data_IF_428918492848
#
_entry.id   IF_428918492848
#
_cell.length_a   1.000
_cell.length_b   1.000
_cell.length_c   1.000
_cell.angle_alpha   90.00
_cell.angle_beta   90.00
_cell.angle_gamma   90.00
#
_symmetry.space_group_name_H-M   'P 1'
#
loop_
_entity.id
_entity.type
_entity.pdbx_description
1 polymer ?
#
# COMPACT_ATOMS: atom_id res chain seq x y z
N UNK A 1 -10.89 -15.47 -1.05
CA UNK A 1 -12.11 -14.79 -0.21
C UNK A 1 -11.47 -13.08 -0.45
N UNK A 2 -12.53 -12.10 -0.71
CA UNK A 2 -12.23 -10.38 -0.70
C UNK A 2 -13.33 -9.84 0.11
N UNK A 3 -12.64 -8.96 1.36
CA UNK A 3 -13.42 -8.61 2.21
C UNK A 3 -13.23 -7.28 1.78
N UNK A 4 -14.84 -6.46 1.69
CA UNK A 4 -14.95 -5.59 1.11
C UNK A 4 -16.42 -4.68 1.91
N UNK A 5 -16.24 -3.43 1.78
CA UNK A 5 -17.43 -2.55 2.82
C UNK A 5 -16.80 -1.17 3.13
N UNK A 6 -17.83 -0.15 3.44
CA UNK A 6 -17.01 1.23 3.66
C UNK A 6 -16.17 1.47 4.83
N UNK A 7 -15.42 2.49 4.74
CA UNK A 7 -14.56 3.11 5.89
C UNK A 7 -15.06 2.82 6.86
N UNK A 8 -14.23 2.07 8.35
CA UNK A 8 -14.27 1.80 9.52
C UNK A 8 -15.50 1.07 10.43
N UNK A 9 -15.63 -0.05 9.33
CA UNK A 9 -16.72 -1.14 9.09
C UNK A 9 -15.90 -2.70 10.37
N UNK A 10 -15.11 -2.27 10.49
CA UNK A 10 -14.14 -3.50 11.03
C UNK A 10 -13.44 -4.58 9.89
N UNK A 11 -13.21 -4.01 8.77
CA UNK A 11 -12.49 -4.97 7.32
C UNK A 11 -11.49 -5.45 8.49
N UNK A 12 -10.20 -4.52 8.46
CA UNK A 12 -8.96 -5.29 9.14
C UNK A 12 -9.08 -5.90 10.31
N UNK A 13 -10.21 -5.23 11.08
CA UNK A 13 -10.33 -6.41 12.46
C UNK A 13 -11.04 -8.01 11.95
N UNK A 14 -11.76 -8.24 10.90
CA UNK A 14 -12.25 -9.07 10.67
C UNK A 14 -11.17 -9.77 10.54
N UNK A 15 -10.26 -9.31 9.31
CA UNK A 15 -8.89 -9.80 7.99
C UNK A 15 -8.02 -10.43 9.10
N UNK A 16 -7.97 -10.19 10.61
CA UNK A 16 -7.44 -10.28 11.66
C UNK A 16 -7.62 -11.22 12.06
N UNK A 17 -8.69 -11.83 12.58
CA UNK A 17 -9.54 -12.67 13.50
C UNK A 17 -9.68 -13.64 12.44
N UNK A 18 -9.39 -13.79 10.83
CA UNK A 18 -9.55 -14.94 10.11
C UNK A 18 -8.29 -15.61 9.84
N UNK A 19 -6.98 -14.48 9.64
CA UNK A 19 -5.92 -15.12 9.76
C UNK A 19 -5.11 -15.90 11.15
N UNK A 20 -5.94 -15.49 12.28
CA UNK A 20 -5.64 -15.83 13.62
C UNK A 20 -6.59 -17.37 13.56
N UNK A 21 -7.88 -17.19 13.28
CA UNK A 21 -8.37 -18.73 13.09
C UNK A 21 -7.73 -19.63 12.22
N UNK A 22 -6.95 -19.38 11.24
CA UNK A 22 -6.59 -20.34 10.02
C UNK A 22 -5.45 -20.72 10.72
N UNK A 23 -4.56 -19.83 11.28
CA UNK A 23 -3.27 -20.00 12.00
C UNK A 23 -3.65 -21.41 13.38
N UNK A 24 -4.44 -20.91 14.08
CA UNK A 24 -5.10 -21.92 15.22
C UNK A 24 -5.65 -22.92 14.13
N UNK A 25 -5.89 -23.22 13.58
CA UNK A 25 -6.53 -24.43 12.62
C UNK A 25 -5.32 -25.08 11.70
N UNK A 26 -4.46 -24.68 11.94
CA UNK A 26 -3.07 -24.80 11.00
C UNK A 26 -3.04 -25.46 9.56
N UNK A 27 -4.27 -24.44 9.16
CA UNK A 27 -4.46 -23.82 7.59
C UNK A 27 -3.83 -22.40 7.14
N UNK A 28 -2.62 -22.85 6.19
CA UNK A 28 -2.06 -21.68 5.60
C UNK A 28 -3.14 -20.57 4.89
N UNK A 29 -3.05 -19.67 5.35
CA UNK A 29 -3.96 -18.78 4.56
C UNK A 29 -2.74 -17.32 4.50
N UNK A 30 -2.79 -17.04 3.25
CA UNK A 30 -2.09 -15.55 2.64
C UNK A 30 -2.64 -14.46 3.13
N UNK A 31 -2.31 -13.18 3.58
CA UNK A 31 -3.25 -11.66 3.73
C UNK A 31 -2.83 -11.37 2.36
N UNK A 32 -3.29 -10.66 1.01
CA UNK A 32 -2.90 -9.33 0.16
C UNK A 32 -3.86 -8.61 1.32
N UNK A 33 -3.35 -7.39 1.25
CA UNK A 33 -3.33 -6.01 1.43
C UNK A 33 -3.32 -5.19 0.73
N UNK A 34 -4.50 -5.03 -0.08
CA UNK A 34 -4.54 -3.50 -1.16
C UNK A 34 -5.28 -2.17 -0.66
N UNK A 35 -4.92 -2.48 0.99
CA UNK A 35 -5.44 -0.61 1.12
C UNK A 35 -4.19 -0.15 1.43
N UNK A 36 -3.58 1.17 0.61
CA UNK A 36 -2.73 1.73 -0.01
C UNK A 36 -1.98 3.25 1.58
N UNK A 37 -3.44 2.89 1.97
CA UNK A 37 -3.50 4.73 3.24
C UNK A 37 -3.28 3.77 4.32
N UNK A 38 -4.16 2.67 4.81
CA UNK A 38 -4.37 2.28 5.81
C UNK A 38 -3.52 0.62 6.53
N UNK A 39 -2.74 0.55 5.53
CA UNK A 39 -1.72 -0.56 5.65
C UNK A 39 -2.08 -1.28 7.29
N UNK A 40 -2.37 -2.99 6.72
CA UNK A 40 -2.26 -4.25 8.14
C UNK A 40 -1.07 -5.02 7.81
N UNK A 41 -0.17 -4.60 6.66
CA UNK A 41 1.12 -5.16 6.35
C UNK A 41 1.94 -4.58 5.19
N UNK A 42 2.99 -4.18 5.56
CA UNK A 42 4.30 -3.35 4.76
C UNK A 42 4.04 -2.16 4.87
N UNK A 43 4.80 -1.08 4.02
CA UNK A 43 4.62 0.18 3.72
C UNK A 43 3.49 1.13 3.22
N UNK A 44 2.94 2.22 3.91
CA UNK A 44 2.55 2.77 3.08
C UNK A 44 2.63 2.93 1.79
N UNK A 45 1.60 3.11 0.62
CA UNK A 45 1.63 3.25 -0.97
C UNK A 45 2.18 1.99 -1.75
N UNK A 46 1.80 1.21 -0.91
CA UNK A 46 1.76 -0.38 -1.54
C UNK A 46 0.70 -1.29 -1.89
N UNK A 47 0.84 -2.25 -2.17
CA UNK A 47 0.33 -3.77 -2.09
C UNK A 47 0.71 -4.54 -1.46
N UNK A 48 0.33 -5.54 -0.72
CA UNK A 48 1.74 -6.47 -0.06
C UNK A 48 0.59 -7.93 0.18
N UNK A 49 1.87 -8.88 0.14
CA UNK A 49 1.37 -9.92 0.41
C UNK A 49 2.35 -10.48 1.32
N UNK A 50 1.18 -11.27 2.15
CA UNK A 50 2.41 -12.18 3.47
C UNK A 50 1.57 -12.87 4.56
N UNK A 51 1.79 -12.78 5.67
CA UNK A 51 0.51 -13.58 6.87
C UNK A 51 0.70 -12.54 7.63
N UNK A 52 -0.17 -13.05 9.04
CA UNK A 52 -0.39 -12.11 9.98
C UNK A 52 1.05 -11.01 10.61
N UNK A 53 2.42 -11.58 10.96
CA UNK A 53 3.01 -11.38 10.69
C UNK A 53 4.40 -10.71 10.22
N UNK A 54 4.85 -11.48 8.74
CA UNK A 54 5.68 -11.23 7.92
C UNK A 54 4.90 -10.97 6.49
N UNK A 55 5.93 -9.69 6.23
CA UNK A 55 5.66 -9.44 5.03
C UNK A 55 6.74 -10.00 3.70
N UNK A 56 5.97 -10.71 2.94
CA UNK A 56 7.23 -11.59 1.97
C UNK A 56 7.11 -10.90 0.51
N UNK A 57 6.15 -10.32 0.08
CA UNK A 57 6.37 -9.29 -0.99
C UNK A 57 5.55 -8.00 -1.13
N UNK A 58 6.05 -6.99 -1.90
CA UNK A 58 5.21 -5.62 -1.66
C UNK A 58 5.49 -4.95 -3.58
N UNK A 59 4.45 -4.70 -3.61
CA UNK A 59 4.36 -3.51 -5.21
C UNK A 59 4.31 -2.68 -4.71
N UNK A 60 4.98 -1.70 -5.16
CA UNK A 60 4.94 0.23 -5.11
C UNK A 60 3.94 0.52 -5.38
N UNK A 61 2.78 1.25 -5.24
CA UNK A 61 1.49 1.52 -5.76
C UNK A 61 2.31 3.52 -5.97
N UNK A 62 3.11 3.53 -5.10
CA UNK A 62 3.26 5.36 -5.39
C UNK A 62 2.82 6.37 -5.07
N UNK A 63 1.34 5.81 -4.08
CA UNK A 63 0.65 6.17 -3.62
C UNK A 63 -0.45 5.71 -2.39
N UNK A 64 -0.96 6.58 -1.30
CA UNK A 64 -1.47 6.11 -0.49
C UNK A 64 -3.07 6.14 -0.69
N UNK A 65 -3.27 7.01 -1.45
CA UNK A 65 -4.60 6.78 -2.19
C UNK A 65 -5.50 5.75 -3.10
N UNK A 66 -6.61 5.05 -2.23
CA UNK A 66 -6.78 4.09 -3.56
C UNK A 66 -7.59 4.73 -4.91
N UNK A 67 -7.00 5.87 -5.67
CA UNK A 67 -7.66 6.04 -6.55
C UNK A 67 -6.70 5.54 -8.36
N UNK A 68 -5.18 5.24 -7.93
CA UNK A 68 -4.63 4.68 -8.66
C UNK A 68 -5.13 2.98 -9.15
N UNK A 69 -6.09 3.23 -9.56
CA UNK A 69 -7.19 1.94 -9.69
C UNK A 69 -6.06 0.93 -10.49
N UNK A 70 -6.18 1.73 -11.79
CA UNK A 70 -5.26 0.40 -12.44
C UNK A 70 -4.07 -0.80 -12.40
N UNK A 71 -3.22 0.29 -11.41
CA UNK A 71 -1.89 -0.20 -10.38
C UNK A 71 -2.37 -1.25 -9.58
N UNK A 72 -3.34 -1.03 -8.58
CA UNK A 72 -4.17 -1.57 -7.55
C UNK A 72 -4.27 -2.89 -7.92
N UNK A 73 -5.21 -2.49 -9.16
CA UNK A 73 -5.86 -4.03 -9.87
C UNK A 73 -4.59 -4.80 -10.33
N UNK A 74 -3.75 -4.53 -10.84
CA UNK A 74 -2.50 -5.39 -11.54
C UNK A 74 -1.96 -5.91 -10.37
N UNK A 75 -1.68 -5.13 -9.30
CA UNK A 75 -0.78 -5.76 -7.95
C UNK A 75 -1.80 -6.86 -7.46
N UNK A 76 -3.14 -6.58 -7.14
CA UNK A 76 -3.54 -7.72 -7.08
C UNK A 76 -3.72 -9.08 -7.50
N UNK A 77 -3.72 -8.82 -9.05
CA UNK A 77 -3.42 -9.97 -9.57
C UNK A 77 -2.19 -10.47 -9.41
N UNK A 78 -1.03 -10.05 -9.48
CA UNK A 78 0.46 -10.33 -9.12
C UNK A 78 0.71 -10.93 -8.05
N UNK A 79 0.54 -9.98 -6.83
CA UNK A 79 0.11 -10.97 -5.57
C UNK A 79 -0.42 -12.23 -4.89
N UNK A 80 -1.68 -12.27 -6.42
CA UNK A 80 -2.53 -13.48 -6.14
C UNK A 80 -1.96 -14.23 -6.90
N UNK A 81 -1.25 -14.40 -8.07
CA UNK A 81 -0.09 -15.49 -8.87
C UNK A 81 0.78 -15.87 -7.84
N UNK A 82 1.18 -15.70 -7.07
CA UNK A 82 2.19 -15.50 -5.74
C UNK A 82 1.52 -16.22 -4.76
N UNK A 83 0.45 -15.90 -4.08
CA UNK A 83 -0.20 -16.79 -3.05
C UNK A 83 -0.20 -18.17 -3.40
N UNK A 84 0.78 -18.71 -2.69
CA UNK A 84 0.58 -20.51 -2.88
C UNK A 84 -0.37 -21.09 -2.35
N UNK A 85 -1.26 -21.09 -1.26
CA UNK A 85 -2.44 -21.88 -1.16
C UNK A 85 -3.64 -20.25 -0.86
N UNK A 86 -4.47 -21.04 -0.04
CA UNK A 86 -5.49 -19.80 -0.36
C UNK A 86 -5.29 -18.18 0.58
N UNK A 87 -6.22 -17.48 -0.31
CA UNK A 87 -5.58 -15.91 0.47
C UNK A 87 -7.00 -15.28 1.08
N UNK A 88 -6.55 -14.03 1.77
CA UNK A 88 -7.82 -13.12 2.36
C UNK A 88 -7.39 -11.60 1.64
N UNK A 89 -8.05 -11.47 1.11
CA UNK A 89 -7.95 -9.69 0.87
C UNK A 89 -8.70 -8.77 1.63
N UNK A 90 -7.88 -7.83 1.83
CA UNK A 90 -8.04 -6.68 2.55
C UNK A 90 -8.37 -5.62 1.38
N UNK A 91 -9.43 -4.75 1.44
CA UNK A 91 -9.38 -3.58 0.54
C UNK A 91 -9.54 -2.00 1.54
N UNK A 92 -9.79 -1.38 0.66
CA UNK A 92 -9.70 -0.30 1.25
C UNK A 92 -11.14 0.12 1.47
N UNK A 93 -11.50 1.39 2.10
CA UNK A 93 -12.92 1.52 2.32
C UNK A 93 -13.58 2.90 1.28
N UNK A 94 -12.79 2.74 0.50
CA UNK A 94 -13.21 3.09 -0.81
C UNK A 94 -14.08 2.48 -1.72
N UNK A 95 -15.64 2.74 -1.26
CA UNK A 95 -16.65 1.69 -2.23
C UNK A 95 -17.48 2.87 -3.07
N UNK A 96 -17.22 3.95 -3.54
CA UNK A 96 -18.22 4.66 -3.72
C UNK A 96 -17.47 5.23 -5.34
N UNK A 97 -18.19 5.52 -6.10
CA UNK A 97 -17.56 6.18 -7.31
C UNK A 97 -16.66 5.42 -8.07
N UNK A 98 -15.23 6.20 -8.11
CA UNK A 98 -14.40 5.36 -8.42
C UNK A 98 -14.02 4.09 -7.48
N UNK A 99 -13.87 4.10 -6.42
CA UNK A 99 -13.96 2.99 -5.34
C UNK A 99 -14.52 2.01 -5.58
N UNK A 100 -15.92 2.26 -6.27
CA UNK A 100 -16.74 0.92 -6.55
C UNK A 100 -16.05 0.46 -7.55
N UNK A 101 -16.06 1.09 -8.57
CA UNK A 101 -14.61 0.73 -10.03
C UNK A 101 -13.81 -0.10 -9.44
N UNK A 102 -12.85 0.48 -9.04
CA UNK A 102 -11.74 -0.45 -8.34
C UNK A 102 -12.04 -1.63 -7.70
N UNK A 103 -13.24 -1.62 -6.66
CA UNK A 103 -13.95 -2.98 -5.74
C UNK A 103 -13.79 -3.64 -7.35
N UNK A 104 -14.84 -3.31 -7.97
CA UNK A 104 -15.25 -4.37 -8.74
C UNK A 104 -14.34 -5.16 -9.71
N UNK A 105 -13.11 -3.88 -10.19
CA UNK A 105 -12.29 -4.36 -11.35
C UNK A 105 -11.58 -5.31 -10.39
N UNK A 106 -11.21 -5.13 -9.20
CA UNK A 106 -10.55 -6.01 -8.28
C UNK A 106 -11.21 -7.09 -7.57
N UNK A 107 -11.97 -7.32 -8.05
CA UNK A 107 -12.94 -8.47 -7.71
C UNK A 107 -12.99 -9.63 -9.26
N UNK A 108 -13.16 -8.69 -10.31
CA UNK A 108 -13.01 -9.41 -11.61
C UNK A 108 -11.85 -9.80 -11.67
N UNK A 109 -10.78 -9.15 -11.37
CA UNK A 109 -8.92 -9.61 -11.11
C UNK A 109 -8.88 -11.40 -10.56
N UNK A 110 -9.61 -11.05 -9.43
CA UNK A 110 -9.02 -11.99 -8.15
C UNK A 110 -10.09 -13.22 -8.17
N UNK A 111 -10.95 -13.17 -8.96
CA UNK A 111 -11.72 -14.10 -9.44
C UNK A 111 -12.27 -15.12 -7.76
N UNK A 112 -13.00 -14.58 -7.40
CA UNK A 112 -12.75 -15.19 -5.58
C UNK A 112 -14.04 -15.91 -5.10
N UNK A 113 -13.91 -17.35 -4.67
CA UNK A 113 -14.84 -18.38 -4.31
C UNK A 113 -16.05 -17.33 -3.30
N UNK A 114 -15.18 -16.29 -2.28
CA UNK A 114 -16.42 -15.66 -1.62
C UNK A 114 -15.68 -13.71 -1.26
N UNK A 115 -17.11 -13.58 -1.48
CA UNK A 115 -17.17 -12.03 -0.81
C UNK A 115 -17.74 -11.99 0.74
N UNK A 116 -16.89 -10.78 1.32
CA UNK A 116 -17.19 -10.53 2.68
C UNK A 116 -17.72 -9.67 2.83
N UNK A 117 -18.99 -8.94 3.15
CA UNK A 117 -18.98 -7.80 3.13
C UNK A 117 -19.47 -7.36 4.47
N UNK A 118 -18.51 -6.36 5.09
CA UNK A 118 -18.73 -5.69 6.07
C UNK A 118 -19.49 -4.28 6.38
N UNK A 119 -20.69 -4.06 7.11
CA UNK A 119 -21.12 -2.75 7.08
C UNK A 119 -22.71 -3.25 6.09
N UNK A 120 -23.14 -1.57 5.75
CA UNK A 120 -24.21 -1.63 5.04
C UNK A 120 -24.23 -2.25 3.81
N UNK A 121 -24.69 -3.39 3.12
CA UNK A 121 -24.90 -3.99 1.94
C UNK A 121 -25.06 -3.14 0.50
N UNK A 122 -25.94 -2.08 1.05
CA UNK A 122 -26.78 -1.12 0.46
C UNK A 122 -25.39 0.22 -0.01
N UNK A 123 -24.34 0.10 0.57
CA UNK A 123 -23.16 1.14 0.15
C UNK A 123 -22.27 0.29 -0.47
N UNK A 124 -22.54 -1.05 -1.08
CA UNK A 124 -21.92 -2.11 -2.07
C UNK A 124 -22.39 -2.43 -2.80
N UNK A 125 -24.13 -1.97 -2.78
CA UNK A 125 -24.36 -2.87 -3.34
C UNK A 125 -24.46 -3.38 -5.19
N UNK A 126 -23.91 -1.50 -6.23
CA UNK A 126 -23.20 -1.85 -7.40
C UNK A 126 -22.18 -2.65 -7.80
N UNK A 127 -21.10 -3.04 -6.40
CA UNK A 127 -20.49 -3.88 -6.25
C UNK A 127 -20.56 -5.80 -6.72
N UNK A 128 -22.04 -5.69 -5.71
CA UNK A 128 -22.39 -7.04 -5.31
C UNK A 128 -23.16 -7.49 -6.93
N UNK A 129 -24.39 -5.87 -7.41
CA UNK A 129 -24.76 -6.35 -8.67
C UNK A 129 -23.74 -7.01 -9.51
N UNK A 130 -22.85 -6.39 -9.75
CA UNK A 130 -21.27 -6.27 -10.91
C UNK A 130 -21.29 -7.86 -10.66
N UNK A 131 -21.32 -8.73 -9.56
CA UNK A 131 -20.69 -10.06 -9.15
C UNK A 131 -21.54 -11.01 -9.02
N UNK A 132 -22.82 -10.77 -8.96
CA UNK A 132 -24.26 -11.42 -8.53
C UNK A 132 -23.89 -12.80 -8.44
N UNK A 133 -22.67 -13.45 -9.35
CA UNK A 133 -22.41 -14.94 -9.66
C UNK A 133 -21.52 -15.26 -8.51
N UNK A 134 -21.02 -14.58 -7.54
CA UNK A 134 -19.68 -14.64 -6.29
C UNK A 134 -20.62 -14.56 -5.14
N UNK A 135 -20.58 -16.27 -4.73
CA UNK A 135 -21.39 -16.33 -3.28
C UNK A 135 -20.45 -15.09 -2.50
N UNK A 136 -21.54 -14.62 -1.50
CA UNK A 136 -21.79 -13.15 -0.92
C UNK A 136 -22.09 -13.31 0.32
N UNK A 137 -21.30 -13.04 1.67
CA UNK A 137 -21.68 -13.53 2.74
C UNK A 137 -21.90 -12.06 3.79
N UNK A 138 -23.33 -11.21 3.93
CA UNK A 138 -23.14 -10.19 4.76
C UNK A 138 -22.94 -10.56 6.20
N UNK A 139 -22.21 -9.44 6.82
CA UNK A 139 -21.60 -8.85 8.15
C UNK A 139 -21.94 -7.76 8.50
N UNK A 140 -22.67 -7.37 9.66
CA UNK A 140 -22.93 -6.11 10.13
C UNK A 140 -21.93 -5.66 10.20
N UNK A 141 -21.87 -4.05 10.59
CA UNK A 141 -20.45 -3.35 11.15
C UNK A 141 -20.36 -3.91 12.70
N UNK A 142 -18.79 -4.09 13.15
CA UNK A 142 -18.09 -5.09 14.12
C UNK A 142 -18.90 -3.91 14.97
N UNK A 143 -19.35 -4.34 16.79
CA UNK A 143 -19.61 -3.75 17.90
C UNK A 143 -18.50 -2.79 17.92
N UNK A 144 -17.61 -3.02 17.95
CA UNK A 144 -16.78 -2.35 18.32
C UNK A 144 -15.29 -1.47 17.43
N UNK A 145 -16.46 -1.64 15.84
CA UNK A 145 -16.19 -0.24 15.01
C UNK A 145 -16.29 1.05 15.14
N UNK A 146 -15.50 1.73 15.15
CA UNK A 146 -15.59 3.48 15.47
C UNK A 146 -15.17 4.08 14.69
N UNK A 147 -15.52 5.37 13.77
CA UNK A 147 -14.81 6.41 13.21
C UNK A 147 -13.64 6.71 13.42
N UNK A 148 -12.45 6.34 12.69
CA UNK A 148 -11.20 7.09 13.22
C UNK A 148 -11.32 8.39 12.92
N UNK A 149 -10.48 9.09 13.93
CA UNK A 149 -10.35 10.92 13.02
C UNK A 149 -9.23 10.21 12.33
N UNK A 150 -8.69 11.66 11.05
CA UNK A 150 -7.90 12.09 10.36
C UNK A 150 -6.67 11.75 10.66
N UNK A 151 -6.44 12.33 11.67
CA UNK A 151 -4.99 12.45 12.48
C UNK A 151 -4.91 11.00 12.97
N UNK A 152 -5.41 10.00 13.77
CA UNK A 152 -5.59 8.76 13.94
C UNK A 152 -4.95 7.81 12.45
N UNK A 153 -5.35 8.30 11.56
CA UNK A 153 -4.89 7.56 9.96
C UNK A 153 -3.73 8.12 9.56
N UNK A 154 -3.48 9.66 9.71
CA UNK A 154 -2.66 9.75 9.57
C UNK A 154 -1.27 9.33 10.48
N UNK A 155 -1.36 9.21 11.61
CA UNK A 155 -0.61 8.82 12.67
C UNK A 155 -0.26 7.03 12.63
N UNK A 156 -1.41 6.43 12.00
CA UNK A 156 -0.69 4.88 11.37
C UNK A 156 0.14 4.82 10.18
N UNK A 157 -0.38 5.75 9.59
CA UNK A 157 0.14 5.79 7.75
C UNK A 157 1.81 6.41 8.48
N UNK A 158 2.10 7.31 9.22
CA UNK A 158 3.59 7.56 9.60
C UNK A 158 4.22 6.19 10.60
N UNK A 159 3.25 5.56 11.54
CA UNK A 159 4.21 4.34 12.34
C UNK A 159 4.39 3.81 11.38
N UNK A 160 3.48 3.22 10.18
CA UNK A 160 4.11 2.03 8.71
C UNK A 160 5.18 2.79 7.71
N UNK A 161 5.45 3.78 7.72
CA UNK A 161 6.36 4.93 7.26
C UNK A 161 7.38 4.53 7.95
N UNK A 162 7.64 5.40 8.96
CA UNK A 162 8.86 4.82 9.76
C UNK A 162 9.08 3.28 10.85
N UNK A 163 8.84 2.90 10.51
CA UNK A 163 8.60 1.42 10.61
C UNK A 163 9.33 0.59 9.30
N UNK A 164 9.01 1.12 8.16
CA UNK A 164 9.58 0.66 6.37
C UNK A 164 11.24 1.34 6.77
N UNK A 165 11.33 2.83 7.49
CA UNK A 165 12.86 2.93 7.46
C UNK A 165 13.83 2.62 9.21
N UNK A 166 12.94 1.73 9.48
CA UNK A 166 13.73 1.42 10.71
C UNK A 166 15.33 1.04 10.68
N UNK A 167 15.99 0.32 9.97
CA UNK A 167 16.91 0.05 9.31
C UNK A 167 17.59 1.01 8.46
N UNK A 168 17.18 2.22 8.28
CA UNK A 168 17.57 2.80 6.81
C UNK A 168 18.92 3.65 7.24
N UNK A 169 19.82 3.44 5.87
CA UNK A 169 20.87 4.34 6.14
C UNK A 169 21.04 5.18 4.45
N UNK A 170 22.09 6.10 4.38
CA UNK A 170 21.90 6.23 3.63
C UNK A 170 23.06 5.37 1.86
N UNK A 171 22.39 5.47 1.04
CA UNK A 171 22.77 4.61 -0.09
C UNK A 171 23.27 5.24 -0.87
N UNK A 172 24.50 4.67 -1.32
CA UNK A 172 24.94 5.76 -2.43
C UNK A 172 25.15 4.85 -3.90
N UNK A 173 24.43 5.26 -5.00
CA UNK A 173 24.19 4.15 -5.97
C UNK A 173 25.16 4.83 -7.04
N UNK A 174 25.31 4.13 -8.07
CA UNK A 174 25.72 4.53 -9.24
C UNK A 174 24.76 5.12 -10.54
N UNK A 175 24.25 6.49 -10.77
CA UNK A 175 23.56 6.80 -11.38
C UNK A 175 23.35 6.15 -12.93
N UNK A 176 25.00 5.71 -13.55
CA UNK A 176 25.06 5.37 -14.69
C UNK A 176 24.53 3.41 -14.51
N UNK A 177 23.96 3.03 -13.84
CA UNK A 177 23.76 1.38 -13.60
C UNK A 177 22.37 1.54 -13.15
N UNK A 178 21.71 2.39 -12.56
CA UNK A 178 19.99 2.71 -12.19
C UNK A 178 19.40 3.94 -13.31
N UNK A 179 17.97 3.07 -13.60
CA UNK A 179 16.81 3.39 -14.14
C UNK A 179 16.18 4.26 -13.10
N UNK A 180 15.50 5.54 -13.71
CA UNK A 180 14.17 5.95 -12.68
C UNK A 180 12.77 5.54 -13.24
N UNK A 181 12.18 5.39 -12.77
CA UNK A 181 10.70 5.31 -13.47
C UNK A 181 9.29 6.30 -11.95
N UNK A 182 9.42 7.31 -12.90
CA UNK A 182 9.46 8.30 -14.08
C UNK A 182 10.66 8.80 -13.74
N UNK A 183 11.04 9.34 -14.74
CA UNK A 183 12.06 10.22 -14.92
C UNK A 183 12.19 11.06 -13.79
N UNK A 184 13.06 10.98 -12.80
CA UNK A 184 13.29 12.42 -11.47
C UNK A 184 12.69 13.82 -12.57
N UNK A 185 12.32 14.79 -11.99
CA UNK A 185 12.44 16.43 -11.99
C UNK A 185 13.47 16.40 -11.75
N UNK A 186 14.02 17.78 -12.80
CA UNK A 186 15.12 18.37 -12.72
C UNK A 186 15.59 19.07 -11.74
N UNK A 187 14.92 19.45 -10.30
CA UNK A 187 14.70 19.40 -9.04
C UNK A 187 14.33 18.88 -7.85
N UNK A 188 14.92 19.02 -7.00
CA UNK A 188 13.74 18.22 -5.74
C UNK A 188 13.81 19.64 -4.73
N UNK A 189 12.50 19.95 -4.20
CA UNK A 189 12.33 21.04 -3.57
C UNK A 189 13.29 20.77 -1.96
N UNK A 190 13.64 22.11 -1.39
CA UNK A 190 14.51 21.50 -0.21
C UNK A 190 14.50 21.45 0.74
N UNK A 191 12.74 21.19 1.06
CA UNK A 191 11.87 20.88 2.09
C UNK A 191 11.83 18.86 2.02
N UNK A 192 11.00 18.86 0.46
CA UNK A 192 10.21 17.49 0.36
C UNK A 192 11.37 17.11 -0.80
N UNK A 193 11.33 15.25 -0.19
CA UNK A 193 11.76 14.59 -1.19
C UNK A 193 10.94 13.53 -1.37
N UNK A 194 10.97 12.81 -2.45
CA UNK A 194 10.00 12.15 -3.38
C UNK A 194 10.22 10.61 -2.47
N UNK A 195 9.19 9.93 -2.06
CA UNK A 195 9.56 8.48 -1.77
C UNK A 195 9.38 7.55 -3.16
N UNK A 196 10.44 6.42 -3.06
CA UNK A 196 10.75 5.88 -3.91
C UNK A 196 10.52 4.25 -3.60
N UNK A 197 10.53 2.93 -4.11
CA UNK A 197 10.79 2.24 -3.85
C UNK A 197 11.97 1.74 -4.94
N UNK A 198 12.85 0.76 -4.29
CA UNK A 198 14.25 0.52 -4.70
C UNK A 198 14.05 -1.11 -5.36
N UNK A 199 13.92 -1.20 -7.07
CA UNK A 199 13.84 -3.15 -7.72
C UNK A 199 15.29 -3.41 -7.83
N UNK A 200 14.78 -4.12 -8.06
CA UNK A 200 16.18 -5.03 -8.88
C UNK A 200 15.96 -5.29 -10.63
N UNK A 201 16.60 -5.94 -11.16
CA UNK A 201 16.99 -5.99 -12.63
C UNK A 201 15.14 -6.91 -13.14
N UNK A 202 15.15 -7.66 -12.54
CA UNK A 202 13.45 -8.33 -12.91
C UNK A 202 11.94 -7.22 -12.51
N UNK A 203 12.41 -6.12 -11.80
CA UNK A 203 11.48 -5.01 -11.57
C UNK A 203 10.75 -5.58 -9.96
N UNK A 204 11.05 -6.46 -9.29
CA UNK A 204 11.04 -7.14 -8.17
C UNK A 204 11.23 -5.63 -7.05
N UNK A 205 10.14 -5.12 -6.31
CA UNK A 205 10.57 -3.91 -5.31
C UNK A 205 11.21 -4.94 -4.03
N UNK A 206 12.37 -4.33 -3.50
CA UNK A 206 12.91 -5.00 -2.24
C UNK A 206 12.91 -3.91 -1.18
N UNK A 207 12.78 -2.61 -1.31
CA UNK A 207 12.70 -1.69 -0.14
C UNK A 207 12.22 -0.55 -0.82
N UNK A 208 11.51 0.33 0.12
CA UNK A 208 11.34 1.80 0.11
C UNK A 208 12.34 2.89 0.25
N UNK A 209 12.82 3.85 0.10
CA UNK A 209 13.42 4.73 0.33
C UNK A 209 13.22 6.19 0.35
N UNK A 210 13.75 7.30 0.01
CA UNK A 210 13.57 8.37 -0.03
C UNK A 210 14.95 8.74 -0.61
N UNK A 211 14.36 9.70 -2.05
CA UNK A 211 15.58 10.29 -3.00
C UNK A 211 16.14 11.23 -2.07
N UNK A 212 17.48 11.32 -1.62
CA UNK A 212 17.96 12.49 -1.09
C UNK A 212 18.62 13.78 -2.24
N UNK A 213 19.44 12.65 -3.20
CA UNK A 213 20.11 13.79 -4.24
C UNK A 213 20.10 12.99 -5.33
N UNK A 214 19.78 13.11 -6.40
CA UNK A 214 19.93 12.68 -8.10
C UNK A 214 20.23 13.84 -8.90
N UNK A 215 21.89 13.54 -9.22
CA UNK A 215 22.79 13.76 -10.06
C UNK A 215 23.46 12.97 -11.04
N UNK A 216 24.38 13.98 -12.08
CA UNK A 216 24.71 13.22 -13.04
C UNK A 216 25.95 12.17 -12.37
N UNK A 217 26.38 12.43 -11.28
CA UNK A 217 27.76 11.92 -10.77
C UNK A 217 26.87 10.89 -9.69
N UNK A 218 26.70 11.68 -8.89
CA UNK A 218 25.85 10.96 -7.57
C UNK A 218 24.56 10.56 -7.43
N UNK A 219 23.84 9.68 -6.67
CA UNK A 219 22.37 9.02 -6.56
C UNK A 219 22.73 8.73 -5.12
N UNK A 220 22.39 9.16 -4.25
CA UNK A 220 21.61 9.23 -2.72
C UNK A 220 20.47 9.14 -2.19
N UNK A 221 20.06 8.05 -1.72
CA UNK A 221 18.77 7.35 -1.17
C UNK A 221 19.20 7.25 -0.04
N UNK A 222 18.00 7.74 1.34
CA UNK A 222 17.69 6.79 2.43
C UNK A 222 17.06 5.91 2.76
N UNK A 223 17.48 4.65 2.89
CA UNK A 223 16.64 3.58 2.79
C UNK A 223 17.33 2.30 3.58
N UNK A 224 16.64 1.25 3.34
CA UNK A 224 17.51 -0.19 3.98
C UNK A 224 17.90 -0.51 3.15
N UNK A 225 19.40 -0.81 3.05
CA UNK A 225 19.45 -1.52 2.46
C UNK A 225 19.43 -3.06 1.49
N UNK A 226 19.12 -2.91 0.01
CA UNK A 226 18.40 -3.50 -0.53
C UNK A 226 19.27 -5.59 -0.55
N UNK A 227 18.19 -6.50 -0.66
CA UNK A 227 19.51 -8.02 -0.62
C UNK A 227 20.08 -7.74 -1.52
N UNK A 228 19.41 -7.21 -2.63
CA UNK A 228 20.16 -7.73 -4.51
C UNK A 228 20.72 -6.13 -4.98
N UNK A 229 21.24 -5.96 -6.18
CA UNK A 229 21.76 -4.54 -6.79
C UNK A 229 20.50 -3.81 -7.22
N UNK A 230 20.05 -2.86 -6.63
CA UNK A 230 19.55 -1.65 -7.08
C UNK A 230 19.36 -1.21 -8.85
N UNK A 231 18.27 -1.60 -9.83
CA UNK A 231 18.68 -1.25 -10.86
C UNK A 231 17.91 -0.13 -11.54
N UNK A 232 16.26 -0.35 -10.80
CA UNK A 232 15.12 0.65 -10.97
C UNK A 232 14.88 1.25 -10.03
N UNK A 233 15.12 2.75 -9.61
CA UNK A 233 14.22 3.73 -8.43
C UNK A 233 12.86 4.12 -9.06
N UNK A 234 11.88 3.14 -8.53
CA UNK A 234 10.76 3.97 -8.90
C UNK A 234 10.30 5.28 -8.34
N UNK A 235 10.15 6.18 -8.39
CA UNK A 235 9.20 7.45 -7.91
C UNK A 235 7.70 7.30 -7.63
N UNK A 236 7.12 7.51 -6.69
CA UNK A 236 5.86 7.70 -6.50
C UNK A 236 5.47 9.59 -6.73
N UNK A 237 4.17 9.20 -5.94
CA UNK A 237 3.55 10.71 -5.68
C UNK A 237 3.64 11.14 -4.30
N UNK A 238 4.40 10.49 -3.53
CA UNK A 238 4.42 10.57 -2.23
C UNK A 238 5.94 11.36 -1.87
N UNK A 239 5.84 11.69 -0.40
CA UNK A 239 6.96 13.17 -0.43
C UNK A 239 6.81 13.04 1.28
N UNK A 240 8.67 12.89 1.28
CA UNK A 240 9.10 12.80 2.59
C UNK A 240 9.62 14.20 3.38
N UNK A 241 9.38 14.52 4.17
CA UNK A 241 10.23 15.82 5.28
C UNK A 241 11.01 15.06 5.97
N UNK A 242 12.52 15.87 6.19
CA UNK A 242 13.22 15.48 7.54
C UNK A 242 12.88 16.37 8.81
N UNK A 243 12.86 15.78 9.75
CA UNK A 243 12.22 16.33 10.99
C UNK A 243 13.41 15.75 12.15
N UNK A 244 13.28 16.81 12.80
CA UNK A 244 14.08 16.52 14.22
C UNK A 244 13.66 15.11 14.47
N UNK A 245 12.99 14.64 14.80
CA UNK A 245 12.57 12.94 15.01
C UNK A 245 12.71 12.07 14.15
N UNK A 246 13.09 12.45 12.93
CA UNK A 246 13.34 11.52 11.60
C UNK A 246 12.59 11.89 10.49
N UNK A 247 12.49 10.89 9.33
CA UNK A 247 11.55 10.90 8.04
C UNK A 247 10.11 11.07 8.40
N UNK A 248 9.22 12.32 8.07
CA UNK A 248 7.96 12.14 7.85
C UNK A 248 7.30 11.76 6.52
N UNK A 249 6.19 11.28 6.15
CA UNK A 249 5.53 10.81 5.15
C UNK A 249 4.94 12.52 5.12
N UNK A 250 4.53 13.39 3.87
CA UNK A 250 3.40 14.15 3.97
C UNK A 250 2.15 13.67 3.11
N UNK A 251 1.30 13.77 3.87
CA UNK A 251 -0.01 13.48 3.42
C UNK A 251 -0.55 14.69 2.39
N UNK A 252 -0.01 15.67 2.23
CA UNK A 252 -0.55 16.09 0.63
C UNK A 252 0.67 17.07 0.71
N UNK A 253 1.28 17.46 -0.74
CA UNK A 253 1.94 18.60 -0.58
C UNK A 253 0.90 19.92 -0.54
N UNK A 254 1.16 20.63 0.38
CA UNK A 254 -0.07 21.61 0.33
C UNK A 254 0.77 23.03 -0.50
N UNK A 255 -0.20 23.61 -1.39
CA UNK A 255 0.96 25.20 -1.92
C UNK A 255 1.19 25.49 -0.98
N UNK A 256 0.69 25.43 0.51
CA UNK A 256 1.24 27.06 1.64
C UNK A 256 2.55 26.03 1.98
N UNK A 257 3.28 24.86 1.62
CA UNK A 257 4.50 24.85 1.65
C UNK A 257 5.72 25.26 0.50
N UNK A 258 4.80 25.29 -0.25
CA UNK A 258 5.52 26.04 -1.55
C UNK A 258 5.72 27.68 -1.08
N UNK A 259 4.62 28.79 -0.56
CA UNK A 259 5.26 30.00 -0.35
C UNK A 259 5.99 30.34 0.84
N UNK A 260 6.24 29.21 1.65
CA UNK A 260 7.09 29.08 3.15
C UNK A 260 8.19 28.84 2.72
N UNK A 261 8.81 28.19 1.95
CA UNK A 261 10.20 28.62 1.28
C UNK A 261 10.58 29.68 0.29
N UNK A 262 10.62 30.89 0.76
CA UNK A 262 11.49 32.07 0.42
C UNK A 262 12.22 32.58 1.18
#
# INVERSE_FOLDING_TARGET
MVVIGPTDVGKSSFVRAALDAAAEASTALSLIDLDPGQKMLGPPGTASLGDASCLRRFIFLGSTSASEVSRIVDAAGKLADDAADGFIVNTSGFVRGLGARLQAATIARLAPDLLVVLGDPAEVAPILEAHSQVRATELGTAPAARRKAPSERSAKRQAAFAQSLENAEALQLNPGEVSFIPAPPAMFEEVARPVCALLDATGEAMSIGIVEHAGADALTLHGSRPPRPVRIVQLGKMWAAHFPNGWELLDRLSPSWLSNAK
#
